data_IF_196419492907
#
_entry.id   IF_196419492907
#
_cell.length_a   1.000
_cell.length_b   1.000
_cell.length_c   1.000
_cell.angle_alpha   90.00
_cell.angle_beta   90.00
_cell.angle_gamma   90.00
#
_symmetry.space_group_name_H-M   'P 1'
#
loop_
_entity.id
_entity.type
_entity.pdbx_description
1 polymer ?
#
# COMPACT_ATOMS: atom_id res chain seq x y z
N UNK A 1 11.83 12.77 10.53
CA UNK A 1 10.76 12.10 9.77
C UNK A 1 10.38 11.15 8.82
N UNK A 2 10.66 10.56 9.14
CA UNK A 2 10.48 9.55 7.80
C UNK A 2 9.08 9.42 6.54
N UNK A 3 9.67 9.67 5.85
CA UNK A 3 9.03 9.36 4.39
C UNK A 3 9.83 8.04 4.03
N UNK A 4 8.50 7.14 3.39
CA UNK A 4 8.71 5.94 2.84
C UNK A 4 7.85 6.11 1.21
N UNK A 5 7.89 5.78 0.16
CA UNK A 5 7.57 5.61 -0.87
C UNK A 5 6.53 4.45 -0.92
N UNK A 6 5.33 4.85 -1.46
CA UNK A 6 4.51 3.57 -1.25
C UNK A 6 3.89 3.56 -2.93
N UNK A 7 3.94 2.31 -3.20
CA UNK A 7 3.66 1.81 -4.58
C UNK A 7 1.72 1.39 -4.55
N UNK A 8 0.84 1.99 -4.86
CA UNK A 8 -0.25 0.95 -4.94
C UNK A 8 -0.79 1.46 -6.70
N UNK A 9 -1.13 -0.02 -6.57
CA UNK A 9 -1.71 -0.55 -7.67
C UNK A 9 -3.06 -1.12 -7.32
N UNK A 10 -3.86 -0.47 -8.30
CA UNK A 10 -5.10 -0.89 -8.85
C UNK A 10 -5.51 -2.44 -9.40
N UNK A 11 -6.64 -2.91 -8.62
CA UNK A 11 -6.87 -4.51 -9.15
C UNK A 11 -8.24 -5.03 -9.44
N UNK A 12 -8.92 -5.47 -10.25
CA UNK A 12 -9.93 -6.27 -9.90
C UNK A 12 -11.20 -6.01 -8.87
N UNK A 13 -11.56 -4.99 -8.42
CA UNK A 13 -12.51 -5.03 -7.47
C UNK A 13 -11.24 -4.59 -6.02
N UNK A 14 -10.09 -4.23 -5.91
CA UNK A 14 -9.26 -3.97 -4.97
C UNK A 14 -8.12 -2.91 -5.22
N UNK A 15 -7.51 -2.72 -3.91
CA UNK A 15 -6.11 -2.11 -4.39
C UNK A 15 -5.09 -2.90 -3.75
N UNK A 16 -3.22 -2.98 -4.25
CA UNK A 16 -2.75 -2.95 -3.43
C UNK A 16 -1.53 -2.25 -3.59
N UNK A 17 -0.82 -2.60 -2.05
CA UNK A 17 0.45 -1.48 -2.26
C UNK A 17 1.60 -1.88 -1.63
N UNK A 18 2.52 -1.80 -1.74
CA UNK A 18 3.44 -2.04 -1.32
C UNK A 18 4.90 -0.78 -1.06
N UNK A 19 5.70 -1.10 -0.13
CA UNK A 19 6.71 -0.33 -0.05
C UNK A 19 8.01 -0.66 -0.73
N UNK A 20 8.56 -0.43 -1.70
CA UNK A 20 10.14 -1.25 -2.29
C UNK A 20 11.04 -0.98 -1.64
N UNK A 21 11.02 0.06 -0.44
CA UNK A 21 12.22 0.01 0.43
C UNK A 21 12.35 -0.75 1.42
N UNK A 22 10.93 -1.40 1.99
CA UNK A 22 10.75 -1.93 3.42
C UNK A 22 10.29 -3.51 2.96
N UNK A 23 10.75 -4.34 2.80
CA UNK A 23 10.84 -5.80 2.94
C UNK A 23 9.75 -6.04 3.54
N UNK A 24 8.55 -6.66 3.15
CA UNK A 24 7.45 -7.31 4.09
C UNK A 24 6.05 -6.01 4.38
N UNK A 25 6.44 -4.63 3.78
CA UNK A 25 5.79 -3.95 4.13
C UNK A 25 4.67 -3.90 3.01
N UNK A 26 3.41 -4.86 2.89
CA UNK A 26 2.58 -4.66 2.15
C UNK A 26 1.27 -4.74 2.59
N UNK A 27 0.44 -4.44 1.80
CA UNK A 27 -1.53 -4.30 2.06
C UNK A 27 -2.30 -4.23 1.17
N UNK A 28 -3.58 -4.68 1.39
CA UNK A 28 -4.35 -4.63 0.41
C UNK A 28 -5.63 -3.70 0.65
N UNK A 29 -6.38 -3.22 0.22
CA UNK A 29 -7.86 -2.85 0.74
C UNK A 29 -8.56 -2.88 -0.34
N UNK A 30 -9.70 -2.20 -0.44
CA UNK A 30 -10.78 -1.55 -1.43
C UNK A 30 -10.57 -0.87 -1.88
N UNK A 31 -10.03 0.04 -1.48
CA UNK A 31 -9.99 1.62 -1.70
C UNK A 31 -8.59 2.16 -1.28
N UNK A 32 -8.17 3.04 -2.12
CA UNK A 32 -6.54 3.28 -2.17
C UNK A 32 -6.31 3.78 -0.94
N UNK A 33 -7.19 4.37 -0.33
CA UNK A 33 -7.10 5.24 1.29
C UNK A 33 -7.13 4.09 2.03
N UNK A 34 -8.10 3.17 1.81
CA UNK A 34 -7.85 1.69 3.18
C UNK A 34 -7.17 1.12 2.84
N UNK A 35 -6.04 1.09 1.82
CA UNK A 35 -5.16 0.43 1.37
C UNK A 35 -3.87 1.12 2.49
N UNK A 36 -3.92 1.95 1.95
CA UNK A 36 -2.60 3.20 2.68
C UNK A 36 -2.86 3.39 3.85
N UNK A 37 -3.97 3.18 4.67
CA UNK A 37 -4.30 2.91 6.07
C UNK A 37 -3.80 1.74 6.51
N UNK A 38 -3.92 0.29 6.27
CA UNK A 38 -3.70 -0.63 6.30
C UNK A 38 -2.29 -0.99 6.29
N UNK A 39 -1.50 0.00 5.71
CA UNK A 39 0.36 0.34 5.56
C UNK A 39 0.76 0.43 6.95
N UNK A 40 1.61 -0.36 7.48
CA UNK A 40 2.58 0.30 9.10
C UNK A 40 3.74 -0.17 8.59
#
# INVERSE_FOLDING_TARGET
MHRFLVVIEKANGNYSAYCPDLPGCVATGRTAEETERNIH
#
